data_IF_355780665219
#
_entry.id   IF_355780665219
#
_cell.length_a   1.000
_cell.length_b   1.000
_cell.length_c   1.000
_cell.angle_alpha   90.00
_cell.angle_beta   90.00
_cell.angle_gamma   90.00
#
_symmetry.space_group_name_H-M   'P 1'
#
loop_
_entity.id
_entity.type
_entity.pdbx_description
1 polymer ?
#
# COMPACT_ATOMS: atom_id res chain seq x y z
N UNK A 1 3.70 9.04 -22.57
CA UNK A 1 4.15 7.15 -22.16
C UNK A 1 4.38 6.90 -23.58
N UNK A 2 4.25 7.42 -25.04
CA UNK A 2 4.90 6.54 -26.13
C UNK A 2 6.22 6.87 -26.21
N UNK A 3 6.71 8.55 -25.95
CA UNK A 3 7.39 8.96 -26.09
C UNK A 3 8.48 8.35 -25.12
N UNK A 4 7.87 8.69 -23.92
CA UNK A 4 8.90 7.97 -22.49
C UNK A 4 9.44 6.55 -22.91
N UNK A 5 8.38 5.72 -23.55
CA UNK A 5 8.90 4.14 -23.78
C UNK A 5 9.83 3.81 -24.88
N UNK A 6 9.80 5.74 -25.89
CA UNK A 6 10.62 4.91 -26.60
C UNK A 6 12.22 5.91 -26.39
N UNK A 7 11.80 6.58 -25.46
CA UNK A 7 13.66 7.09 -24.83
C UNK A 7 14.05 6.00 -23.38
N UNK A 8 13.56 5.77 -22.84
CA UNK A 8 13.81 4.68 -22.08
C UNK A 8 14.45 3.28 -22.96
N UNK A 9 13.80 3.04 -24.09
CA UNK A 9 14.74 1.56 -24.75
C UNK A 9 15.79 2.48 -25.41
N UNK A 10 16.37 3.70 -25.54
CA UNK A 10 17.04 4.57 -25.97
C UNK A 10 18.51 4.39 -24.89
N UNK A 11 18.20 4.04 -23.86
CA UNK A 11 18.61 4.57 -22.19
C UNK A 11 20.22 2.72 -22.66
N UNK A 12 21.20 3.31 -22.27
CA UNK A 12 22.51 3.01 -22.23
C UNK A 12 21.85 1.23 -20.82
N UNK A 13 22.24 0.50 -21.58
CA UNK A 13 21.66 -0.73 -20.27
C UNK A 13 22.95 -1.34 -20.36
N UNK A 14 23.51 -1.52 -19.14
CA UNK A 14 25.17 -2.33 -18.58
C UNK A 14 24.62 -3.55 -17.58
N UNK A 15 25.23 -4.55 -17.11
CA UNK A 15 24.85 -5.25 -15.72
C UNK A 15 25.35 -4.47 -14.76
N UNK A 16 26.25 -3.07 -14.86
CA UNK A 16 26.93 -2.56 -13.66
C UNK A 16 26.51 -0.94 -14.02
N UNK A 17 26.05 -0.83 -12.61
CA UNK A 17 25.75 0.88 -12.66
C UNK A 17 27.77 2.09 -12.86
N UNK A 18 26.90 2.98 -13.86
CA UNK A 18 28.47 4.00 -13.45
C UNK A 18 29.08 4.26 -12.26
N UNK A 19 28.80 3.55 -10.89
CA UNK A 19 29.45 3.18 -9.55
C UNK A 19 29.87 1.68 -9.32
N UNK A 20 30.16 0.54 -10.69
CA UNK A 20 30.43 -0.42 -10.47
C UNK A 20 29.63 -1.46 -9.62
N UNK A 21 28.49 -0.91 -9.37
CA UNK A 21 27.50 -1.92 -8.51
C UNK A 21 26.92 -2.68 -9.74
N UNK A 22 26.59 -3.59 -9.44
CA UNK A 22 25.51 -4.73 -9.83
C UNK A 22 23.93 -3.96 -10.33
N UNK A 23 23.63 -3.60 -11.65
CA UNK A 23 22.62 -2.87 -11.89
C UNK A 23 20.88 -3.96 -11.61
N UNK A 24 20.92 -3.85 -10.47
CA UNK A 24 19.65 -4.74 -10.41
C UNK A 24 18.86 -3.96 -9.15
N UNK A 25 17.24 -3.98 -9.32
CA UNK A 25 16.73 -3.05 -8.52
C UNK A 25 15.76 -3.75 -8.26
N UNK A 26 15.14 -3.61 -7.08
CA UNK A 26 13.97 -4.21 -6.83
C UNK A 26 13.02 -2.99 -6.50
N UNK A 27 11.95 -3.67 -6.50
CA UNK A 27 10.68 -2.10 -6.58
C UNK A 27 9.40 -2.86 -5.56
N UNK A 28 9.24 -2.31 -5.01
CA UNK A 28 7.55 -2.72 -4.70
C UNK A 28 6.97 -1.46 -4.30
N UNK A 29 5.45 -1.54 -3.80
CA UNK A 29 4.54 -0.43 -3.56
C UNK A 29 4.03 -0.44 -2.30
N UNK A 30 3.66 0.68 -1.79
CA UNK A 30 3.47 1.04 -0.54
C UNK A 30 2.66 1.94 -0.65
N UNK A 31 1.50 1.74 0.34
CA UNK A 31 0.10 2.97 0.79
C UNK A 31 1.00 4.05 1.92
N UNK A 32 0.27 5.32 1.62
CA UNK A 32 1.36 6.68 2.53
C UNK A 32 -0.13 6.85 3.19
N UNK A 33 -0.60 6.39 4.03
CA UNK A 33 -1.32 7.23 5.26
C UNK A 33 -1.41 8.37 5.65
N UNK A 34 -0.73 9.60 5.24
CA UNK A 34 -0.26 10.73 5.61
C UNK A 34 -1.47 12.07 4.67
N UNK A 35 -2.59 12.21 5.78
CA UNK A 35 -2.97 13.28 5.61
C UNK A 35 -2.23 14.72 5.12
N UNK A 36 -2.62 15.49 4.21
CA UNK A 36 -3.91 15.70 4.10
C UNK A 36 -3.95 14.44 2.42
N UNK A 37 -2.88 13.82 1.95
CA UNK A 37 -2.46 13.46 0.80
C UNK A 37 -2.19 11.93 0.57
N UNK A 38 -2.81 11.38 1.52
CA UNK A 38 -2.71 9.68 0.92
C UNK A 38 -2.63 9.29 -0.08
N UNK A 39 -1.73 8.54 -0.46
CA UNK A 39 -0.94 8.22 -1.70
C UNK A 39 -0.63 6.55 -2.10
N UNK A 40 -0.44 5.94 -3.32
CA UNK A 40 0.36 4.96 -3.34
C UNK A 40 1.49 5.34 -3.65
N UNK A 41 2.98 4.56 -3.65
CA UNK A 41 4.34 5.33 -4.02
C UNK A 41 4.86 3.94 -4.45
N UNK A 42 5.20 4.04 -5.94
CA UNK A 42 6.55 3.15 -6.15
C UNK A 42 7.75 3.54 -5.50
N UNK A 43 8.26 2.68 -5.07
CA UNK A 43 9.56 2.46 -4.35
C UNK A 43 10.68 1.63 -5.03
N UNK A 44 11.38 2.05 -5.91
CA UNK A 44 13.04 1.75 -6.29
C UNK A 44 14.35 1.44 -5.31
N UNK A 45 14.77 0.31 -4.96
CA UNK A 45 15.89 0.44 -4.34
C UNK A 45 17.34 -0.71 -5.29
N UNK A 46 17.86 0.02 -5.10
CA UNK A 46 19.62 -0.67 -5.10
C UNK A 46 20.04 -1.38 -4.37
N UNK A 47 20.29 -2.45 -3.86
CA UNK A 47 20.13 -2.91 -2.77
C UNK A 47 22.24 -2.59 -2.02
N UNK A 48 22.23 -2.82 -3.46
CA UNK A 48 23.78 -2.89 -2.71
C UNK A 48 24.92 -1.34 -2.43
N UNK A 49 24.15 -0.79 -3.16
CA UNK A 49 24.88 0.89 -2.98
C UNK A 49 23.82 1.73 -2.03
N UNK A 50 22.22 1.03 -1.75
CA UNK A 50 21.04 1.11 -0.90
C UNK A 50 21.04 2.96 -1.52
N UNK A 51 20.88 3.11 -2.87
CA UNK A 51 20.46 3.84 -3.76
C UNK A 51 18.95 4.10 -3.63
N UNK A 52 18.22 4.77 -4.15
CA UNK A 52 16.53 4.89 -3.84
C UNK A 52 15.95 5.38 -5.11
N UNK A 53 14.87 5.41 -5.46
CA UNK A 53 14.02 5.96 -5.93
C UNK A 53 12.73 6.06 -5.75
N UNK A 54 11.36 7.00 -5.36
CA UNK A 54 10.61 7.03 -5.32
C UNK A 54 9.32 7.79 -6.25
N UNK A 55 8.39 7.08 -6.52
CA UNK A 55 7.27 7.75 -7.16
C UNK A 55 5.81 7.91 -6.82
N UNK A 56 5.47 9.21 -6.46
CA UNK A 56 3.85 9.00 -6.14
C UNK A 56 2.89 8.60 -7.23
N UNK A 57 2.13 7.74 -6.37
CA UNK A 57 1.09 6.73 -8.09
C UNK A 57 -0.49 7.36 -7.63
N UNK A 58 -1.42 7.91 -8.98
CA UNK A 58 -0.68 7.74 -9.85
C UNK A 58 -0.20 8.62 -10.48
N UNK A 59 0.51 8.36 -11.74
CA UNK A 59 1.36 9.51 -11.91
C UNK A 59 0.75 10.92 -12.55
N UNK A 60 1.65 12.27 -12.60
CA UNK A 60 0.72 13.14 -13.34
C UNK A 60 -0.39 13.83 -11.83
N UNK A 61 -0.55 13.54 -11.24
CA UNK A 61 -0.88 13.63 -10.01
C UNK A 61 -0.61 14.88 -9.06
N UNK A 62 -1.29 15.59 -9.13
CA UNK A 62 -0.40 17.36 -8.41
C UNK A 62 0.42 17.03 -7.00
N UNK A 63 1.34 17.64 -6.85
CA UNK A 63 1.59 17.16 -5.64
C UNK A 63 0.99 17.06 -4.07
N UNK A 64 -0.49 18.48 -4.43
CA UNK A 64 -1.66 19.00 -3.74
C UNK A 64 -2.43 17.88 -3.07
N UNK A 65 -2.54 16.91 -4.63
CA UNK A 65 -3.72 16.12 -5.00
C UNK A 65 -3.63 14.94 -4.02
N UNK A 66 -4.80 14.12 -3.21
CA UNK A 66 -4.85 12.55 -3.05
C UNK A 66 -4.48 11.61 -4.41
N UNK A 67 -3.90 10.95 -4.45
CA UNK A 67 -3.70 9.63 -5.09
C UNK A 67 -4.87 8.48 -4.60
N UNK A 68 -5.70 8.91 -4.11
CA UNK A 68 -6.63 7.86 -3.58
C UNK A 68 -7.57 7.18 -4.83
N UNK A 69 -7.97 7.83 -5.52
CA UNK A 69 -8.31 7.08 -6.82
C UNK A 69 -7.38 5.88 -7.63
N UNK A 70 -6.33 6.09 -7.27
CA UNK A 70 -5.78 4.44 -7.42
C UNK A 70 -5.63 3.36 -6.36
N UNK A 71 -6.30 2.89 -6.12
CA UNK A 71 -6.12 2.01 -5.47
C UNK A 71 -6.54 0.10 -5.94
N UNK A 72 -5.20 0.51 -6.22
CA UNK A 72 -4.84 -1.59 -7.08
C UNK A 72 -5.45 -2.26 -6.02
N UNK A 73 -6.48 -3.14 -6.27
CA UNK A 73 -6.93 -4.27 -5.80
C UNK A 73 -5.97 -5.43 -6.20
N UNK A 74 -5.05 -5.73 -7.38
CA UNK A 74 -4.30 -6.65 -7.69
C UNK A 74 -3.32 -6.28 -8.42
N UNK A 75 -2.31 -7.07 -8.49
CA UNK A 75 -0.89 -7.16 -9.61
C UNK A 75 -1.30 -6.27 -10.71
N UNK A 76 -2.55 -6.83 -11.28
CA UNK A 76 -2.60 -6.48 -12.78
C UNK A 76 -3.57 -4.83 -12.84
N UNK A 77 -4.21 -5.15 -11.84
CA UNK A 77 -4.45 -3.41 -11.33
C UNK A 77 -3.60 -2.58 -11.40
N UNK A 78 -2.43 -2.70 -10.74
CA UNK A 78 -1.27 -2.23 -10.18
C UNK A 78 -0.42 -1.89 -11.49
N UNK A 79 -0.21 -3.06 -12.57
CA UNK A 79 1.08 -2.94 -13.11
C UNK A 79 0.77 -2.06 -14.08
N UNK A 80 -0.28 -1.27 -14.61
CA UNK A 80 0.05 -0.44 -15.51
C UNK A 80 0.53 0.85 -15.17
N UNK A 81 0.40 1.23 -14.03
CA UNK A 81 0.90 2.59 -12.95
C UNK A 81 2.50 2.57 -13.00
N UNK A 82 2.42 0.84 -11.85
CA UNK A 82 4.43 0.75 -11.83
C UNK A 82 4.71 0.65 -13.04
N UNK A 83 4.57 -0.03 -14.13
CA UNK A 83 5.46 0.32 -15.76
C UNK A 83 5.62 1.46 -15.95
N UNK A 84 4.58 2.81 -15.96
CA UNK A 84 4.83 3.98 -16.32
C UNK A 84 6.07 4.67 -15.56
N UNK A 85 5.91 4.40 -13.99
CA UNK A 85 6.61 5.26 -12.75
C UNK A 85 8.21 4.63 -12.93
N UNK A 86 8.19 2.91 -13.06
CA UNK A 86 9.72 2.23 -13.58
C UNK A 86 9.99 3.51 -14.45
N UNK A 87 9.59 3.18 -15.77
CA UNK A 87 10.18 3.91 -17.54
C UNK A 87 10.50 5.01 -17.11
N UNK A 88 10.02 6.18 -15.99
CA UNK A 88 9.56 7.23 -15.76
C UNK A 88 10.93 7.86 -15.26
N UNK A 89 11.20 7.05 -14.01
CA UNK A 89 12.12 6.99 -13.34
C UNK A 89 13.79 6.98 -13.71
N UNK A 90 13.53 5.80 -14.54
CA UNK A 90 15.50 6.06 -15.33
C UNK A 90 15.32 6.55 -16.64
N UNK A 91 14.17 7.30 -17.07
CA UNK A 91 14.25 8.38 -18.20
C UNK A 91 14.46 9.49 -17.26
N UNK A 92 14.25 10.08 -16.43
CA UNK A 92 14.69 11.40 -15.58
C UNK A 92 15.23 11.31 -15.09
N UNK A 93 16.22 10.33 -14.94
CA UNK A 93 17.49 9.93 -13.69
C UNK A 93 16.78 9.10 -12.40
N UNK A 94 16.93 8.70 -11.67
CA UNK A 94 17.32 8.58 -10.32
C UNK A 94 18.21 8.99 -9.31
N UNK A 95 17.67 9.91 -9.18
CA UNK A 95 18.24 10.85 -7.86
C UNK A 95 19.67 10.57 -7.78
N UNK A 96 20.35 11.35 -8.36
CA UNK A 96 21.63 11.97 -8.26
C UNK A 96 21.95 12.84 -6.73
N UNK A 97 21.90 12.60 -5.48
CA UNK A 97 21.97 13.10 -4.37
C UNK A 97 23.74 13.98 -3.93
N UNK A 98 24.22 14.16 -5.47
CA UNK A 98 25.91 14.74 -5.55
C UNK A 98 25.58 15.13 -6.61
N UNK A 99 24.89 16.25 -6.44
CA UNK A 99 25.29 17.73 -6.71
C UNK A 99 25.61 17.71 -8.81
N UNK A 100 25.61 16.62 -9.35
CA UNK A 100 26.01 16.48 -10.86
C UNK A 100 24.82 15.26 -11.54
N UNK A 101 23.83 15.97 -12.30
CA UNK A 101 23.25 14.76 -13.02
C UNK A 101 23.85 13.46 -13.58
N UNK A 102 23.61 12.48 -13.28
CA UNK A 102 24.18 11.18 -13.35
C UNK A 102 23.34 11.15 -14.77
N UNK A 103 23.87 10.51 -15.95
CA UNK A 103 23.10 10.38 -17.40
C UNK A 103 22.48 9.07 -17.05
N UNK A 104 21.14 9.19 -17.44
CA UNK A 104 20.07 8.67 -17.31
C UNK A 104 20.22 6.81 -17.93
N UNK A 105 19.88 5.76 -16.90
CA UNK A 105 20.61 4.43 -17.65
C UNK A 105 19.67 3.44 -17.24
N UNK A 106 18.96 2.64 -18.12
CA UNK A 106 17.86 1.18 -17.98
C UNK A 106 18.43 0.52 -17.05
N UNK A 107 18.03 -0.19 -16.12
CA UNK A 107 17.88 -0.95 -14.78
C UNK A 107 18.21 -2.25 -15.93
N UNK A 108 19.32 -3.19 -15.48
CA UNK A 108 20.00 -4.59 -15.64
C UNK A 108 18.97 -5.61 -15.48
N UNK A 109 18.41 -5.48 -14.32
CA UNK A 109 16.91 -6.57 -13.73
C UNK A 109 16.29 -6.02 -13.00
N UNK A 110 15.20 -6.43 -12.59
CA UNK A 110 13.87 -5.86 -12.22
C UNK A 110 12.96 -6.90 -11.23
N UNK A 111 13.06 -6.81 -9.54
CA UNK A 111 13.08 -7.47 -9.00
C UNK A 111 11.88 -7.02 -7.94
N UNK A 112 10.72 -8.04 -7.33
CA UNK A 112 10.09 -7.94 -6.39
C UNK A 112 10.09 -8.79 -5.49
N UNK A 113 9.02 -8.69 -4.69
CA UNK A 113 8.87 -9.87 -3.82
C UNK A 113 7.21 -10.19 -4.04
N UNK A 114 6.46 -9.72 -4.80
CA UNK A 114 5.20 -10.13 -4.83
C UNK A 114 4.74 -10.89 -6.19
N UNK A 115 4.03 -12.04 -6.31
CA UNK A 115 4.34 -13.12 -7.20
C UNK A 115 3.45 -12.54 -8.56
N UNK A 116 2.26 -11.80 -8.33
CA UNK A 116 1.24 -11.51 -9.27
C UNK A 116 2.01 -10.02 -10.25
N UNK A 117 2.11 -9.72 -9.21
CA UNK A 117 2.84 -7.69 -9.48
C UNK A 117 3.75 -8.63 -10.44
N UNK A 118 4.89 -9.60 -9.99
CA UNK A 118 5.95 -9.85 -10.56
C UNK A 118 5.84 -10.38 -12.37
N UNK A 119 4.38 -10.91 -12.33
CA UNK A 119 4.27 -11.58 -13.85
C UNK A 119 3.26 -10.47 -14.25
N UNK A 120 2.41 -9.94 -13.62
CA UNK A 120 1.59 -8.56 -14.26
C UNK A 120 2.64 -6.82 -14.98
N UNK A 121 3.22 -6.71 -14.24
CA UNK A 121 4.34 -5.72 -14.42
C UNK A 121 5.48 -6.74 -15.53
N UNK A 122 6.00 -7.49 -15.79
CA UNK A 122 6.54 -8.35 -16.59
C UNK A 122 5.86 -8.43 -18.49
N UNK A 123 4.50 -8.55 -17.83
CA UNK A 123 3.52 -8.99 -19.14
C UNK A 123 3.61 -7.13 -19.66
N UNK A 124 3.43 -6.22 -18.80
CA UNK A 124 2.86 -5.09 -19.45
C UNK A 124 4.01 -4.49 -19.60
N UNK A 125 5.24 -4.66 -19.42
CA UNK A 125 6.64 -4.54 -20.07
C UNK A 125 6.58 -4.87 -21.43
N UNK A 126 6.14 -5.84 -21.39
CA UNK A 126 6.01 -6.85 -22.44
C UNK A 126 5.38 -5.99 -23.67
N UNK A 127 3.90 -5.94 -23.37
CA UNK A 127 3.18 -5.33 -24.27
C UNK A 127 3.79 -3.84 -24.64
N UNK A 128 4.24 -2.98 -23.80
CA UNK A 128 4.76 -1.80 -24.31
C UNK A 128 6.13 -2.31 -25.17
N UNK A 129 6.68 -3.33 -25.27
CA UNK A 129 7.78 -3.58 -26.48
C UNK A 129 9.07 -3.69 -25.81
N UNK A 130 9.34 -3.77 -24.38
CA UNK A 130 10.19 -3.86 -23.76
C UNK A 130 11.37 -4.84 -24.19
N UNK A 131 12.72 -4.58 -24.06
CA UNK A 131 13.83 -5.93 -23.83
C UNK A 131 12.85 -7.52 -23.11
N UNK A 132 13.35 -8.48 -23.59
CA UNK A 132 12.60 -9.80 -22.98
C UNK A 132 13.13 -10.06 -21.63
N UNK A 133 14.64 -9.62 -21.43
CA UNK A 133 15.36 -9.83 -19.89
C UNK A 133 14.54 -8.79 -18.87
N UNK A 134 14.17 -8.04 -19.38
CA UNK A 134 13.54 -6.53 -18.57
C UNK A 134 12.00 -6.94 -18.19
N UNK A 135 11.35 -7.64 -19.10
CA UNK A 135 9.96 -8.53 -18.65
C UNK A 135 10.14 -9.73 -18.18
N UNK A 136 11.66 -10.22 -18.10
CA UNK A 136 11.23 -11.58 -16.68
C UNK A 136 11.46 -10.51 -15.26
N UNK A 137 10.81 -10.20 -14.43
CA UNK A 137 10.62 -9.67 -13.03
C UNK A 137 11.19 -11.20 -12.19
N UNK A 138 12.48 -11.21 -11.34
CA UNK A 138 12.52 -11.97 -10.37
C UNK A 138 11.98 -11.52 -9.06
N UNK A 139 12.13 -13.07 -8.08
CA UNK A 139 10.85 -12.75 -6.89
C UNK A 139 12.00 -12.59 -6.12
N UNK A 140 12.21 -12.25 -4.91
CA UNK A 140 13.29 -11.74 -4.09
C UNK A 140 13.28 -12.73 -2.82
N UNK A 141 14.43 -12.85 -2.00
CA UNK A 141 14.06 -13.69 -1.12
C UNK A 141 13.81 -12.69 0.48
N UNK A 142 13.48 -13.21 1.55
CA UNK A 142 13.23 -12.53 2.70
C UNK A 142 14.53 -11.42 2.80
N UNK A 143 15.79 -12.09 3.06
CA UNK A 143 16.94 -10.98 2.93
C UNK A 143 16.83 -10.00 2.42
N UNK A 144 16.48 -9.65 1.46
CA UNK A 144 16.57 -8.55 -0.12
C UNK A 144 15.70 -8.04 0.45
N UNK A 145 13.77 -8.19 1.01
CA UNK A 145 12.62 -7.52 1.61
C UNK A 145 13.17 -7.02 2.42
N UNK A 146 14.37 -7.52 3.94
CA UNK A 146 14.31 -6.74 5.17
C UNK A 146 15.21 -5.72 4.72
N UNK A 147 15.74 -5.66 3.71
CA UNK A 147 17.25 -4.84 3.10
C UNK A 147 16.65 -3.83 2.72
N UNK A 148 15.27 -3.58 2.16
CA UNK A 148 14.74 -2.68 1.08
C UNK A 148 14.00 -1.80 1.74
N UNK A 149 12.76 -2.78 3.11
CA UNK A 149 12.26 -2.05 4.07
C UNK A 149 13.10 -0.91 4.85
N UNK A 150 14.75 -1.75 5.20
CA UNK A 150 15.43 -0.53 6.10
C UNK A 150 15.87 0.15 5.31
N UNK A 151 16.14 0.43 3.91
CA UNK A 151 15.84 1.88 2.97
C UNK A 151 15.01 2.78 2.74
N UNK A 152 13.77 2.50 2.95
CA UNK A 152 12.51 3.10 3.25
C UNK A 152 12.25 3.40 4.65
N UNK A 153 12.61 2.75 5.42
CA UNK A 153 12.48 3.18 6.82
C UNK A 153 13.48 4.42 6.98
N UNK A 154 14.79 4.48 6.74
CA UNK A 154 15.29 6.01 6.66
C UNK A 154 14.51 7.08 5.58
N UNK A 155 14.43 6.59 4.38
CA UNK A 155 13.68 7.07 4.14
C UNK A 155 12.33 8.28 4.77
N UNK A 156 11.25 7.03 4.79
CA UNK A 156 10.14 7.84 6.09
C UNK A 156 10.52 8.39 7.00
N UNK A 157 11.77 8.11 7.86
CA UNK A 157 12.11 8.91 8.80
C UNK A 157 12.54 10.31 8.54
N UNK A 158 13.04 11.15 7.36
CA UNK A 158 13.59 11.81 6.43
C UNK A 158 12.12 12.60 6.30
N UNK A 159 11.51 12.09 5.36
CA UNK A 159 10.26 12.15 4.91
C UNK A 159 9.50 12.74 6.14
N UNK A 160 9.00 12.27 7.25
CA UNK A 160 8.33 12.59 8.20
C UNK A 160 8.74 13.38 9.16
N UNK A 161 10.29 13.65 8.99
CA UNK A 161 10.72 15.34 9.82
C UNK A 161 11.20 16.55 9.18
N UNK A 162 10.91 15.59 7.70
CA UNK A 162 10.66 17.44 6.55
C UNK A 162 9.78 18.05 6.73
N UNK A 163 8.05 16.97 7.37
CA UNK A 163 7.45 17.47 6.94
C UNK A 163 6.83 18.25 7.87
N UNK A 164 7.85 18.28 9.03
CA UNK A 164 7.59 18.99 10.73
C UNK A 164 6.29 18.35 11.08
N UNK A 165 5.86 17.30 11.46
CA UNK A 165 5.35 16.72 12.77
C UNK A 165 5.37 16.61 14.05
N UNK A 166 4.86 16.86 14.76
CA UNK A 166 4.86 16.83 15.92
C UNK A 166 5.58 15.73 16.54
N UNK A 167 6.80 15.81 17.32
CA UNK A 167 7.43 14.97 17.82
C UNK A 167 6.61 13.50 18.46
N UNK A 168 6.13 13.79 19.14
CA UNK A 168 4.94 12.67 19.61
C UNK A 168 3.97 11.96 18.65
N UNK A 169 3.38 12.92 17.17
CA UNK A 169 3.05 12.36 16.41
C UNK A 169 3.96 11.62 15.17
N UNK A 170 5.38 11.83 15.19
CA UNK A 170 6.19 11.20 14.60
C UNK A 170 7.04 10.27 14.77
N UNK A 171 6.90 9.97 16.19
CA UNK A 171 7.13 8.54 16.59
C UNK A 171 6.20 7.81 16.55
N UNK A 172 5.19 8.13 16.60
CA UNK A 172 3.92 7.15 16.57
C UNK A 172 3.62 6.64 15.16
N UNK A 173 4.19 7.55 13.89
CA UNK A 173 3.85 7.10 11.98
C UNK A 173 5.39 5.97 11.95
N UNK A 174 4.85 4.86 11.65
CA UNK A 174 5.54 3.60 11.22
C UNK A 174 5.57 3.79 10.14
N UNK A 175 6.45 3.59 9.62
CA UNK A 175 6.64 3.04 7.43
C UNK A 175 5.63 1.89 7.41
N UNK A 176 5.26 2.20 6.24
CA UNK A 176 4.25 0.99 5.80
C UNK A 176 5.33 -0.15 5.21
N UNK A 177 4.89 -1.04 5.68
CA UNK A 177 5.53 -2.22 4.51
C UNK A 177 4.78 -2.06 2.75
N UNK A 178 5.73 -2.79 2.44
CA UNK A 178 4.77 -3.33 0.88
C UNK A 178 3.71 -4.08 0.93
N UNK A 179 3.09 -3.61 0.12
CA UNK A 179 1.59 -4.04 -0.40
C UNK A 179 1.76 -5.33 -1.24
N UNK A 180 1.31 -6.71 -0.67
CA UNK A 180 1.51 -8.14 -1.28
C UNK A 180 -0.21 -8.44 -1.49
N UNK A 181 -0.55 -8.44 -2.76
CA UNK A 181 -2.14 -8.83 -2.89
C UNK A 181 -2.31 -10.00 -3.29
N UNK A 182 -1.05 -11.51 -2.92
CA UNK A 182 -1.79 -12.75 -2.29
C UNK A 182 -1.67 -13.00 -1.24
N UNK A 183 -0.90 -11.60 -0.27
CA UNK A 183 -0.93 -12.30 0.73
C UNK A 183 -2.41 -11.33 1.50
N UNK A 184 -2.98 -10.61 0.86
CA UNK A 184 -4.60 -10.31 0.98
C UNK A 184 -5.77 -11.05 1.07
N UNK A 185 -5.25 -12.18 1.79
CA UNK A 185 -6.48 -13.13 2.45
C UNK A 185 -5.96 -12.44 3.57
N UNK A 186 -6.92 -11.34 3.56
CA UNK A 186 -7.70 -11.03 5.33
C UNK A 186 -7.71 -12.07 6.11
N UNK A 187 -7.17 -12.13 7.10
CA UNK A 187 -7.06 -13.60 7.64
C UNK A 187 -8.38 -13.63 8.38
N UNK A 188 -9.67 -14.63 8.07
CA UNK A 188 -11.40 -15.14 8.42
C UNK A 188 -10.85 -14.80 9.76
N UNK A 189 -11.65 -13.92 10.29
CA UNK A 189 -12.20 -13.98 11.69
C UNK A 189 -11.38 -15.01 12.61
N UNK A 190 -10.31 -15.17 13.70
CA UNK A 190 -10.56 -16.29 14.78
C UNK A 190 -12.01 -16.43 14.83
N UNK A 191 -11.96 -18.05 14.37
CA UNK A 191 -12.73 -19.19 14.60
C UNK A 191 -13.02 -18.97 15.63
N UNK A 192 -14.27 -18.63 16.47
CA UNK A 192 -14.89 -18.63 17.51
C UNK A 192 -14.41 -19.52 18.45
N UNK A 193 -13.59 -20.78 18.07
CA UNK A 193 -12.75 -21.91 19.07
C UNK A 193 -11.34 -21.50 19.52
N UNK A 194 -11.13 -20.30 19.72
CA UNK A 194 -9.56 -20.08 20.23
C UNK A 194 -9.92 -19.63 21.66
N UNK A 195 -11.06 -18.70 22.08
CA UNK A 195 -11.53 -17.98 23.44
C UNK A 195 -12.62 -19.18 23.97
N UNK A 196 -12.48 -20.61 23.75
CA UNK A 196 -13.89 -21.25 24.14
C UNK A 196 -13.41 -21.27 25.54
N UNK A 197 -13.74 -20.68 26.61
CA UNK A 197 -14.12 -21.12 27.65
C UNK A 197 -16.19 -20.87 27.08
N UNK A 198 -16.47 -22.10 26.83
CA UNK A 198 -17.61 -22.01 26.46
C UNK A 198 -19.05 -21.27 27.26
N UNK A 199 -18.97 -20.41 26.81
CA UNK A 199 -20.09 -19.59 27.21
C UNK A 199 -21.29 -20.78 27.01
N UNK A 200 -21.51 -21.01 28.66
CA UNK A 200 -23.10 -21.25 28.68
C UNK A 200 -24.30 -20.81 28.61
N UNK A 201 -24.44 -19.71 28.24
CA UNK A 201 -25.72 -18.09 28.15
C UNK A 201 -26.39 -18.90 27.32
N UNK A 202 -27.81 -18.40 27.28
CA UNK A 202 -28.78 -18.56 26.32
C UNK A 202 -28.63 -18.19 24.66
N UNK A 203 -29.41 -19.06 23.88
CA UNK A 203 -28.83 -18.83 22.50
C UNK A 203 -29.12 -17.23 21.85
N UNK A 204 -29.80 -16.36 22.48
CA UNK A 204 -29.77 -15.27 22.01
C UNK A 204 -28.99 -13.90 22.59
N UNK A 205 -28.45 -14.62 23.66
CA UNK A 205 -26.80 -13.75 24.02
C UNK A 205 -25.56 -13.74 23.30
N UNK A 206 -25.79 -15.56 22.80
CA UNK A 206 -24.31 -16.01 21.55
C UNK A 206 -24.39 -14.57 20.41
N UNK A 207 -25.46 -14.40 19.88
CA UNK A 207 -25.72 -13.71 18.82
C UNK A 207 -25.43 -12.41 19.08
N UNK A 208 -25.67 -11.92 19.85
CA UNK A 208 -25.47 -10.48 20.53
C UNK A 208 -23.93 -10.26 20.49
N UNK A 209 -23.41 -11.55 21.54
CA UNK A 209 -21.90 -11.24 21.65
C UNK A 209 -21.02 -11.30 20.63
N UNK A 210 -21.95 -12.37 19.39
CA UNK A 210 -21.36 -12.21 18.32
C UNK A 210 -21.07 -10.79 17.19
N UNK A 211 -22.01 -10.30 17.34
CA UNK A 211 -22.29 -8.68 16.75
C UNK A 211 -21.40 -7.77 17.33
N UNK A 212 -21.41 -7.86 18.99
CA UNK A 212 -20.52 -7.33 19.64
C UNK A 212 -18.94 -7.17 19.30
N UNK A 213 -18.40 -8.36 19.26
CA UNK A 213 -16.92 -8.45 18.59
C UNK A 213 -16.82 -8.03 17.79
N UNK A 214 -17.54 -8.83 16.62
CA UNK A 214 -17.46 -8.26 14.95
C UNK A 214 -17.30 -6.23 15.27
N UNK A 215 -18.00 -6.17 16.02
CA UNK A 215 -17.93 -4.10 15.62
C UNK A 215 -16.77 -3.64 16.55
N UNK A 216 -16.18 -4.37 17.59
CA UNK A 216 -15.01 -4.30 18.45
C UNK A 216 -13.91 -4.31 17.20
N UNK A 217 -13.68 -5.58 16.55
CA UNK A 217 -12.58 -5.76 15.69
C UNK A 217 -12.77 -4.95 14.43
N UNK A 218 -13.92 -4.36 14.05
CA UNK A 218 -14.00 -3.34 13.10
C UNK A 218 -13.80 -1.56 13.63
N UNK A 219 -14.31 -1.77 14.64
CA UNK A 219 -13.88 -0.21 14.99
C UNK A 219 -12.22 0.14 15.55
N UNK A 220 -11.61 -0.85 16.05
CA UNK A 220 -10.11 -1.55 16.60
C UNK A 220 -9.32 -0.89 15.13
N UNK A 221 -9.84 -1.70 13.78
CA UNK A 221 -9.37 -1.06 12.63
C UNK A 221 -9.71 -0.14 11.83
N UNK A 222 -10.88 0.38 11.92
CA UNK A 222 -10.80 2.09 11.63
C UNK A 222 -10.12 3.07 12.66
N UNK A 223 -9.99 2.84 13.56
CA UNK A 223 -9.15 3.72 15.17
C UNK A 223 -7.60 3.47 14.59
N UNK A 224 -6.84 2.14 13.68
CA UNK A 224 -6.09 2.24 13.44
C UNK A 224 -5.71 2.70 11.88
N UNK A 225 -6.60 3.05 10.84
CA UNK A 225 -6.61 3.66 9.96
C UNK A 225 -6.41 4.96 9.94
N UNK A 226 -7.16 5.63 11.13
CA UNK A 226 -6.77 7.02 11.32
C UNK A 226 -6.52 6.89 12.57
N UNK A 227 -5.14 7.19 12.77
CA UNK A 227 -4.34 8.09 13.73
C UNK A 227 -5.12 9.27 14.30
N UNK A 228 -5.80 9.56 15.41
CA UNK A 228 -6.84 10.78 15.59
C UNK A 228 -5.62 11.54 16.36
N UNK A 229 -4.79 12.65 16.48
CA UNK A 229 -4.36 13.17 17.13
C UNK A 229 -4.84 13.58 18.85
N UNK A 230 -6.24 13.05 18.67
CA UNK A 230 -6.72 13.20 20.10
C UNK A 230 -7.03 12.44 21.15
N UNK A 231 -6.69 10.92 20.58
CA UNK A 231 -7.53 10.04 21.33
C UNK A 231 -6.46 9.93 22.54
N UNK A 232 -5.52 10.60 23.29
CA UNK A 232 -4.77 10.41 24.50
C UNK A 232 -5.44 10.53 26.18
N UNK A 233 -6.77 10.98 25.77
CA UNK A 233 -7.08 11.28 26.82
C UNK A 233 -8.24 11.02 27.45
N UNK A 234 -9.43 10.07 26.39
CA UNK A 234 -10.69 9.51 27.13
C UNK A 234 -10.94 8.16 26.49
N UNK A 235 -9.98 7.26 26.26
CA UNK A 235 -9.97 6.10 25.71
C UNK A 235 -11.40 4.92 25.72
N UNK A 236 -11.77 5.10 27.40
CA UNK A 236 -12.82 4.31 27.46
C UNK A 236 -14.46 4.68 27.71
N UNK A 237 -14.54 5.57 27.65
CA UNK A 237 -16.28 6.22 27.22
C UNK A 237 -16.29 5.93 25.83
N UNK A 238 -15.04 7.12 25.18
CA UNK A 238 -15.28 6.36 23.40
C UNK A 238 -15.70 5.54 23.17
N UNK A 239 -14.79 4.61 23.47
CA UNK A 239 -15.06 2.90 22.98
C UNK A 239 -16.43 3.02 22.77
N UNK A 240 -17.55 2.68 24.10
CA UNK A 240 -18.49 2.51 23.83
C UNK A 240 -19.60 2.91 23.35
N UNK A 241 -19.61 4.69 22.99
CA UNK A 241 -20.22 5.58 21.89
C UNK A 241 -20.00 5.48 20.91
N UNK A 242 -18.40 4.60 20.14
CA UNK A 242 -17.76 4.47 19.13
C UNK A 242 -18.66 3.13 18.63
N UNK A 243 -18.56 1.80 19.50
CA UNK A 243 -19.29 0.70 18.98
C UNK A 243 -20.40 0.70 18.71
N UNK A 244 -20.90 1.83 19.79
CA UNK A 244 -22.57 2.27 19.64
C UNK A 244 -22.77 2.90 17.94
N UNK A 245 -22.18 3.60 17.69
CA UNK A 245 -22.08 4.41 16.04
C UNK A 245 -21.72 3.66 15.08
N UNK A 246 -20.95 2.26 15.14
CA UNK A 246 -20.20 1.34 13.97
C UNK A 246 -21.63 0.16 14.10
N UNK A 247 -22.25 0.11 15.43
CA UNK A 247 -22.98 -0.85 15.21
C UNK A 247 -24.58 -0.17 14.35
N UNK A 248 -24.97 0.85 15.09
CA UNK A 248 -25.78 2.18 14.07
C UNK A 248 -25.71 2.14 12.30
N UNK A 249 -24.08 2.50 12.31
CA UNK A 249 -23.51 2.43 10.93
C UNK A 249 -23.84 1.20 10.14
N UNK A 250 -23.59 -0.11 10.35
CA UNK A 250 -24.21 -1.48 10.20
C UNK A 250 -25.93 -1.47 9.66
N UNK A 251 -26.53 -1.40 10.87
CA UNK A 251 -27.76 -1.54 10.91
C UNK A 251 -28.72 -0.36 9.66
N UNK A 252 -27.64 0.90 9.50
CA UNK A 252 -28.29 1.87 8.59
C UNK A 252 -27.50 1.82 6.95
N UNK A 253 -26.81 0.91 7.02
CA UNK A 253 -26.16 1.40 5.50
C UNK A 253 -26.11 -0.35 4.77
N UNK A 254 -26.45 -0.72 3.63
CA UNK A 254 -26.34 -1.98 3.03
C UNK A 254 -24.89 -2.57 2.40
N UNK A 255 -24.38 -3.27 2.31
CA UNK A 255 -23.02 -3.44 2.18
C UNK A 255 -22.85 -2.70 0.35
N UNK A 256 -24.29 -3.39 -0.53
CA UNK A 256 -24.24 -2.73 -1.74
C UNK A 256 -24.10 -1.14 -1.77
N UNK A 257 -25.12 -0.67 -0.48
CA UNK A 257 -25.00 1.44 -0.62
C UNK A 257 -23.77 1.36 -0.51
N UNK A 258 -22.99 1.40 0.52
CA UNK A 258 -21.61 1.67 1.00
C UNK A 258 -20.30 1.44 -0.35
N UNK A 259 -20.64 0.23 -0.87
CA UNK A 259 -19.66 0.28 -2.36
C UNK A 259 -19.85 1.06 -3.15
N UNK A 260 -21.44 1.59 -3.95
CA UNK A 260 -21.82 2.46 -4.25
C UNK A 260 -21.41 3.51 -3.93
N UNK A 261 -21.36 3.97 -2.81
CA UNK A 261 -20.85 5.40 -2.11
C UNK A 261 -19.24 5.26 -2.66
N UNK A 262 -18.43 4.53 -2.42
CA UNK A 262 -17.22 4.36 -2.56
C UNK A 262 -16.82 4.65 -3.57
N UNK A 263 -18.04 3.93 -4.70
CA UNK A 263 -17.32 4.05 -6.07
C UNK A 263 -17.80 5.39 -6.48
N UNK A 264 -18.26 6.37 -5.70
CA UNK A 264 -19.00 7.34 -6.15
C UNK A 264 -17.54 8.96 -5.63
N UNK A 265 -16.58 7.88 -5.36
CA UNK A 265 -15.65 8.67 -4.43
C UNK A 265 -15.65 9.36 -2.97
N UNK A 266 -16.68 8.83 -2.15
CA UNK A 266 -16.80 9.17 -0.84
C UNK A 266 -15.78 8.40 0.22
N UNK A 267 -15.08 9.02 0.69
CA UNK A 267 -13.99 8.81 1.18
C UNK A 267 -14.15 7.56 2.20
N UNK A 268 -14.88 8.06 3.18
CA UNK A 268 -15.47 6.92 4.37
C UNK A 268 -16.36 6.37 4.05
N UNK A 269 -17.27 6.01 3.03
CA UNK A 269 -17.90 4.65 2.62
C UNK A 269 -16.68 3.89 1.61
N UNK A 270 -15.68 4.61 1.30
CA UNK A 270 -14.25 3.66 0.88
C UNK A 270 -13.45 3.08 1.56
N UNK A 271 -13.30 3.45 2.75
CA UNK A 271 -13.00 2.96 4.42
C UNK A 271 -13.83 1.64 4.59
N UNK A 272 -15.46 2.05 4.59
CA UNK A 272 -16.59 1.31 5.67
C UNK A 272 -16.72 0.04 4.54
N UNK A 273 -16.73 0.07 3.19
CA UNK A 273 -16.62 -0.86 2.12
C UNK A 273 -15.20 -1.61 2.33
N UNK A 274 -14.37 -1.03 2.00
CA UNK A 274 -13.15 -2.17 2.24
C UNK A 274 -12.91 -3.03 3.68
N UNK A 275 -13.30 -2.20 4.94
CA UNK A 275 -13.79 -3.06 5.89
C UNK A 275 -14.53 -4.25 6.39
N UNK A 276 -16.24 -3.87 6.09
CA UNK A 276 -17.13 -4.65 5.04
C UNK A 276 -16.59 -5.98 4.82
N UNK A 277 -16.37 -5.44 3.38
CA UNK A 277 -16.17 -6.84 2.60
C UNK A 277 -14.92 -7.43 3.17
N UNK A 278 -13.52 -6.89 3.93
CA UNK A 278 -13.01 -7.67 4.88
C UNK A 278 -13.20 -8.75 5.62
N UNK A 279 -14.57 -8.40 6.65
CA UNK A 279 -15.28 -9.11 7.40
C UNK A 279 -16.13 -9.98 6.91
N UNK A 280 -16.36 -9.98 5.70
CA UNK A 280 -17.47 -10.59 5.18
C UNK A 280 -18.37 -10.61 5.80
N UNK A 281 -18.82 -9.46 6.17
CA UNK A 281 -20.25 -8.71 6.17
C UNK A 281 -21.18 -8.95 5.21
N UNK A 282 -21.51 -10.51 5.18
CA UNK A 282 -23.07 -10.11 4.69
C UNK A 282 -23.95 -9.94 5.18
N UNK A 283 -25.17 -9.51 4.95
CA UNK A 283 -26.69 -9.46 5.70
C UNK A 283 -27.06 -10.26 5.55
N UNK A 284 -27.86 -11.51 6.50
CA UNK A 284 -28.56 -12.41 6.48
C UNK A 284 -29.58 -12.26 5.79
N UNK A 285 -30.03 -12.05 4.80
CA UNK A 285 -31.11 -11.51 4.34
C UNK A 285 -31.32 -11.07 2.76
N UNK A 286 -30.38 -11.33 2.16
CA UNK A 286 -30.64 -11.89 0.64
C UNK A 286 -30.12 -13.33 0.20
#
# INVERSE_FOLDING_TARGET
MSDEVAAFKALPRAESTPSGKPNKWHFDLRYLSLEPNPTHVLFLTQIESSQFHSEKLPLNTSGESSGIFFFPESGDAAAPEICKAIIRSFVNGIDSNAGKPKPPYAPWRLTTEERSVAVAVGNQLKRLGLHKDLCKIDLVTHRTITAAQKVFDKFWSTMITERRYPVPVAIMLKAPESIGFETFRLAPWPKQSEADGAFDGPPDMEETIREVNKALAYTRQMMSIRPTEAVLETAEMDLQKTLGEVMDLFHRKSPQRVRLEADAGNADSAIDYALRYVNQWRNSAD
#
